data_IF_093035981315
#
_entry.id   IF_093035981315
#
_cell.length_a   1.000
_cell.length_b   1.000
_cell.length_c   1.000
_cell.angle_alpha   90.00
_cell.angle_beta   90.00
_cell.angle_gamma   90.00
#
_symmetry.space_group_name_H-M   'P 1'
#
loop_
_entity.id
_entity.type
_entity.pdbx_description
1 polymer ?
#
# COMPACT_ATOMS: atom_id res chain seq x y z
N UNK A 1 10.36 -1.45 -10.11
CA UNK A 1 9.31 -1.96 -9.73
C UNK A 1 9.78 -3.71 -8.94
N UNK A 2 9.98 -3.39 -7.61
CA UNK A 2 10.36 -4.60 -6.96
C UNK A 2 8.60 -5.00 -6.27
N UNK A 3 8.34 -6.70 -7.43
CA UNK A 3 7.44 -6.96 -7.11
C UNK A 3 8.20 -7.92 -5.58
N UNK A 4 7.93 -7.66 -4.19
CA UNK A 4 8.65 -9.54 -3.33
C UNK A 4 8.26 -10.30 -3.98
N UNK A 5 8.88 -10.63 -4.46
CA UNK A 5 8.53 -12.56 -4.99
C UNK A 5 9.05 -13.59 -3.75
N UNK A 6 7.77 -13.37 -2.94
CA UNK A 6 7.75 -14.40 -1.60
C UNK A 6 6.87 -14.01 -0.90
N UNK A 7 5.15 -14.52 -1.19
CA UNK A 7 4.51 -14.90 -0.30
C UNK A 7 3.13 -13.93 0.04
N UNK A 8 3.45 -12.93 0.73
CA UNK A 8 2.49 -11.86 0.54
C UNK A 8 2.52 -10.87 0.46
N UNK A 9 1.12 -10.09 -0.66
CA UNK A 9 1.06 -8.85 -0.94
C UNK A 9 1.06 -7.90 -0.13
N UNK A 10 1.75 -7.66 1.31
CA UNK A 10 1.50 -6.96 2.52
C UNK A 10 1.88 -5.53 1.77
N UNK A 11 2.57 -4.79 0.76
CA UNK A 11 2.60 -3.92 0.31
C UNK A 11 1.04 -3.05 -0.35
N UNK A 12 0.42 -4.27 -1.06
CA UNK A 12 -0.90 -3.93 -0.99
C UNK A 12 -1.80 -4.04 0.06
N UNK A 13 -1.39 -4.74 0.81
CA UNK A 13 -2.46 -4.68 2.10
C UNK A 13 -2.35 -3.14 2.90
N UNK A 14 -0.57 -2.89 2.79
CA UNK A 14 -0.95 -1.70 3.89
C UNK A 14 -1.30 -0.35 2.90
N UNK A 15 -0.87 -0.41 1.81
CA UNK A 15 -1.08 0.41 1.02
C UNK A 15 -2.88 0.92 0.88
N UNK A 16 -3.76 -0.18 0.36
CA UNK A 16 -5.17 -0.24 1.19
C UNK A 16 -5.22 0.54 2.27
N UNK A 17 -4.67 0.10 3.64
CA UNK A 17 -4.76 0.42 4.68
C UNK A 17 -4.88 1.99 4.72
N UNK A 18 -3.37 1.89 4.27
CA UNK A 18 -3.31 3.95 4.37
C UNK A 18 -4.73 4.38 3.76
N UNK A 19 -5.20 3.72 2.41
CA UNK A 19 -6.50 4.43 1.85
C UNK A 19 -7.83 4.14 2.73
N UNK A 20 -7.48 3.95 3.90
CA UNK A 20 -9.09 3.50 4.75
C UNK A 20 -9.92 2.07 4.26
N UNK A 21 -8.93 1.17 3.65
CA UNK A 21 -9.82 -0.25 3.27
C UNK A 21 -9.87 -1.27 4.25
N UNK A 22 -10.78 -1.34 5.19
CA UNK A 22 -10.73 -2.30 5.85
C UNK A 22 -10.62 -3.78 5.90
N UNK A 23 -9.75 -4.09 6.14
CA UNK A 23 -9.66 -6.47 5.87
C UNK A 23 -11.45 -7.11 5.86
N UNK A 24 -12.20 -6.28 6.77
CA UNK A 24 -13.35 -7.11 6.62
C UNK A 24 -14.63 -6.32 5.34
N UNK A 25 -13.82 -5.53 5.03
CA UNK A 25 -15.40 -4.49 4.32
C UNK A 25 -14.37 -4.27 2.51
N UNK A 26 -13.38 -4.40 2.41
CA UNK A 26 -12.67 -4.66 1.13
C UNK A 26 -12.92 -5.50 0.09
N UNK A 27 -13.46 -5.20 -0.85
CA UNK A 27 -13.78 -6.09 -1.87
C UNK A 27 -12.50 -6.22 -2.56
N UNK A 28 -12.29 -7.52 -2.69
CA UNK A 28 -10.80 -7.78 -3.51
C UNK A 28 -10.95 -7.79 -5.06
N UNK A 29 -11.80 -7.65 -5.53
CA UNK A 29 -11.80 -7.06 -7.26
C UNK A 29 -11.43 -5.77 -7.48
N UNK A 30 -11.58 -4.98 -6.40
CA UNK A 30 -11.24 -2.92 -6.40
C UNK A 30 -9.94 -3.03 -5.72
N UNK A 31 -9.45 -3.68 -5.14
CA UNK A 31 -8.18 -3.66 -4.79
C UNK A 31 -6.75 -3.49 -5.60
N UNK A 32 -7.17 -4.22 -6.90
CA UNK A 32 -5.87 -3.70 -7.99
C UNK A 32 -5.93 -2.09 -8.02
N UNK A 33 -7.26 -1.92 -8.52
CA UNK A 33 -7.50 -0.56 -8.82
C UNK A 33 -7.14 0.76 -8.00
N UNK A 34 -7.50 0.57 -6.87
CA UNK A 34 -7.37 1.53 -5.91
C UNK A 34 -5.33 1.17 -5.47
N UNK A 35 -5.10 0.48 -5.79
CA UNK A 35 -3.37 0.38 -5.91
C UNK A 35 -2.58 1.03 -6.52
N UNK A 36 -3.09 1.10 -8.18
CA UNK A 36 -2.86 1.43 -9.23
C UNK A 36 -2.94 3.46 -9.24
N UNK A 37 -3.89 3.73 -7.99
CA UNK A 37 -4.73 5.03 -8.50
C UNK A 37 -4.10 5.99 -6.91
N UNK A 38 -3.30 4.64 -5.88
CA UNK A 38 -2.27 5.42 -4.73
C UNK A 38 -0.91 5.32 -5.49
N UNK A 39 -0.50 4.19 -6.50
CA UNK A 39 0.63 4.16 -7.75
C UNK A 39 0.98 5.57 -8.25
N UNK A 40 -0.44 6.31 -8.68
CA UNK A 40 -0.91 7.10 -9.60
C UNK A 40 -0.50 8.55 -8.68
N UNK A 41 0.21 8.71 -7.43
CA UNK A 41 1.12 9.96 -6.24
C UNK A 41 -0.09 10.17 -5.42
N UNK A 42 -1.43 9.86 -5.06
CA UNK A 42 -2.04 10.09 -4.05
C UNK A 42 -3.13 9.18 -3.55
N UNK A 43 -3.02 9.49 -2.24
CA UNK A 43 -4.01 8.53 -1.24
C UNK A 43 -4.67 8.87 -0.50
N UNK A 44 -6.22 8.95 -0.68
CA UNK A 44 -7.24 9.19 0.07
C UNK A 44 -7.40 8.80 0.86
N UNK A 45 -6.91 10.13 2.22
CA UNK A 45 -7.94 9.33 3.44
C UNK A 45 -8.98 9.79 3.74
N UNK A 46 -9.58 8.41 4.82
CA UNK A 46 -11.13 8.78 4.98
C UNK A 46 -11.35 9.45 5.51
N UNK A 47 -10.58 10.37 6.22
CA UNK A 47 -11.51 11.56 6.92
C UNK A 47 -10.16 12.71 7.01
N UNK A 48 -9.54 12.76 5.98
CA UNK A 48 -8.28 14.28 5.92
C UNK A 48 -8.29 14.26 4.01
N UNK A 49 -7.96 15.59 3.66
CA UNK A 49 -7.51 16.03 2.86
C UNK A 49 -6.53 14.82 2.37
N UNK A 50 -6.42 14.68 0.81
CA UNK A 50 -5.21 13.40 0.08
C UNK A 50 -3.95 13.81 0.85
N UNK A 51 -3.69 12.91 0.48
CA UNK A 51 -1.82 12.99 0.78
C UNK A 51 -1.15 12.62 -0.57
N UNK A 52 0.09 13.28 -1.02
CA UNK A 52 0.88 12.67 -1.99
C UNK A 52 1.71 12.29 -1.12
N UNK A 53 1.67 10.92 -2.26
CA UNK A 53 2.51 9.55 -1.93
C UNK A 53 3.51 9.06 -2.79
N UNK A 54 5.05 8.91 -2.96
CA UNK A 54 5.92 8.52 -3.87
C UNK A 54 5.83 7.20 -3.57
N UNK A 55 5.98 6.23 -3.73
CA UNK A 55 6.15 5.06 -3.88
C UNK A 55 7.65 4.60 -3.52
N UNK A 56 8.77 5.48 -4.09
CA UNK A 56 9.63 4.93 -4.92
C UNK A 56 10.35 5.61 -3.13
N UNK A 57 10.16 6.91 -2.90
CA UNK A 57 10.57 7.03 -1.91
C UNK A 57 9.80 7.29 -0.32
N UNK A 58 9.07 6.77 -0.41
CA UNK A 58 7.50 6.57 0.62
C UNK A 58 7.80 5.37 1.44
N UNK A 59 8.15 4.11 0.52
CA UNK A 59 7.96 2.71 0.88
C UNK A 59 9.49 1.80 0.53
N UNK A 60 9.76 1.71 1.88
CA UNK A 60 10.99 0.91 1.80
C UNK A 60 10.89 -0.52 2.60
N UNK A 61 11.05 -1.44 1.51
CA UNK A 61 11.98 -3.05 1.87
C UNK A 61 13.09 -2.80 2.95
N UNK A 62 13.18 -2.62 3.87
CA UNK A 62 14.27 -3.34 4.69
C UNK A 62 14.09 -4.79 5.15
N UNK A 63 15.47 -5.32 4.19
CA UNK A 63 15.46 -7.04 4.83
C UNK A 63 16.56 -7.26 5.60
N UNK A 64 16.51 -6.38 6.56
CA UNK A 64 17.53 -6.49 7.79
C UNK A 64 16.79 -7.70 8.40
N UNK A 65 17.88 -8.95 8.83
CA UNK A 65 17.65 -9.67 9.91
C UNK A 65 17.94 -8.70 11.11
N UNK A 66 17.17 -8.46 12.11
CA UNK A 66 17.05 -8.47 13.45
C UNK A 66 18.13 -9.12 14.20
N UNK A 67 19.29 -9.53 13.69
CA UNK A 67 20.22 -9.97 14.65
C UNK A 67 19.80 -9.71 15.87
N UNK A 68 19.34 -10.37 16.87
CA UNK A 68 19.14 -9.88 18.08
C UNK A 68 19.63 -11.00 19.17
#
# INVERSE_FOLDING_TARGET
MFFCKGTHSTDKAIIAGLAGEGVKTTNPNFLPLLIEEVLGKTIPKLDRLSIHFDFEQDFFFHSESLVL
#
